data_IF_924058119960
#
_entry.id   IF_924058119960
#
_cell.length_a   1.000
_cell.length_b   1.000
_cell.length_c   1.000
_cell.angle_alpha   90.00
_cell.angle_beta   90.00
_cell.angle_gamma   90.00
#
_symmetry.space_group_name_H-M   'P 1'
#
loop_
_entity.id
_entity.type
_entity.pdbx_description
1 polymer ?
#
# COMPACT_ATOMS: atom_id res chain seq x y z
N UNK A 1 0.99 0.27 -14.34
CA UNK A 1 1.07 -1.60 -13.89
C UNK A 1 2.41 -1.91 -13.53
N UNK A 2 2.26 -2.27 -12.20
CA UNK A 2 3.28 -3.02 -11.64
C UNK A 2 3.72 -4.68 -11.87
N UNK A 3 5.20 -4.75 -12.44
CA UNK A 3 5.19 -5.85 -13.11
C UNK A 3 6.50 -6.54 -11.96
N UNK A 4 6.38 -7.86 -11.77
CA UNK A 4 7.37 -8.64 -10.82
C UNK A 4 7.95 -9.94 -11.16
N UNK A 5 9.19 -9.91 -11.37
CA UNK A 5 9.38 -11.63 -12.49
C UNK A 5 10.79 -12.13 -11.43
N UNK A 6 10.59 -13.26 -11.10
CA UNK A 6 11.64 -14.23 -10.44
C UNK A 6 12.19 -12.64 -9.12
N UNK A 7 11.52 -12.57 -8.41
CA UNK A 7 12.30 -11.75 -7.17
C UNK A 7 12.65 -12.47 -5.65
N UNK A 8 13.77 -12.52 -5.54
CA UNK A 8 14.63 -12.93 -4.83
C UNK A 8 14.72 -11.89 -3.58
N UNK A 9 14.83 -12.11 -2.33
CA UNK A 9 14.88 -11.40 -1.67
C UNK A 9 15.71 -12.05 0.29
N UNK A 10 16.98 -11.68 0.42
CA UNK A 10 17.12 -12.65 1.71
C UNK A 10 17.81 -11.17 2.65
N UNK A 11 17.85 -11.55 3.96
CA UNK A 11 18.89 -11.22 4.92
C UNK A 11 19.65 -11.85 5.52
N UNK A 12 21.05 -11.13 4.96
CA UNK A 12 21.80 -12.62 5.40
C UNK A 12 21.74 -13.68 4.74
N UNK A 13 22.49 -14.57 5.44
CA UNK A 13 22.03 -16.33 4.73
C UNK A 13 20.33 -16.66 4.75
N UNK A 14 19.58 -15.94 5.56
CA UNK A 14 17.95 -16.35 5.41
C UNK A 14 17.37 -15.63 4.15
N UNK A 15 17.07 -16.64 3.45
CA UNK A 15 16.17 -16.67 2.45
C UNK A 15 14.98 -16.40 2.60
N UNK A 16 13.88 -15.28 2.32
CA UNK A 16 12.96 -14.44 2.47
C UNK A 16 11.92 -14.97 2.01
N UNK A 17 12.29 -14.30 0.58
CA UNK A 17 10.81 -14.77 -0.58
C UNK A 17 12.12 -15.33 -2.00
N UNK A 18 11.05 -16.63 -2.27
CA UNK A 18 11.59 -17.46 -3.71
C UNK A 18 11.50 -17.24 -5.03
N UNK A 19 11.73 -16.77 -6.03
CA UNK A 19 11.33 -16.42 -7.43
C UNK A 19 9.85 -15.76 -7.88
N UNK A 20 9.51 -14.91 -7.04
CA UNK A 20 8.08 -14.13 -6.72
C UNK A 20 8.29 -13.14 -8.28
N UNK A 21 6.66 -14.18 -8.46
CA UNK A 21 6.69 -13.73 -10.13
C UNK A 21 4.92 -13.13 -10.21
N UNK A 22 4.72 -12.15 -10.19
CA UNK A 22 2.99 -11.63 -10.02
C UNK A 22 3.11 -10.06 -11.20
N UNK A 23 1.85 -9.74 -11.51
CA UNK A 23 1.55 -8.44 -11.97
C UNK A 23 0.27 -8.22 -11.36
N UNK A 24 0.81 -6.32 -10.91
CA UNK A 24 -0.34 -5.91 -10.43
C UNK A 24 -0.98 -5.24 -11.66
N UNK A 25 -2.32 -5.23 -12.03
CA UNK A 25 -2.73 -4.23 -13.62
C UNK A 25 -3.38 -3.23 -12.85
N UNK A 26 -2.71 -2.20 -13.69
CA UNK A 26 -3.28 -0.71 -13.90
C UNK A 26 -4.87 -0.64 -13.44
N UNK A 27 -5.46 0.27 -12.71
CA UNK A 27 -6.26 0.32 -11.63
C UNK A 27 -7.44 -0.59 -11.50
N UNK A 28 -6.43 -1.58 -10.98
CA UNK A 28 -7.18 -2.57 -10.21
C UNK A 28 -6.88 -2.64 -8.88
N UNK A 29 -7.24 -3.32 -7.65
CA UNK A 29 -6.86 -3.65 -6.60
C UNK A 29 -6.51 -4.75 -6.31
N UNK A 30 -4.98 -4.89 -6.26
CA UNK A 30 -4.14 -6.70 -6.28
C UNK A 30 -3.89 -6.70 -4.65
N UNK A 31 -4.62 -7.80 -4.06
CA UNK A 31 -4.37 -8.12 -2.67
C UNK A 31 -3.62 -9.26 -2.64
N UNK A 32 -2.27 -8.90 -1.70
CA UNK A 32 -1.29 -10.00 -1.43
C UNK A 32 -1.50 -10.49 -0.26
N UNK A 33 -1.80 -11.58 -0.19
CA UNK A 33 -2.56 -12.70 0.95
C UNK A 33 -1.67 -13.66 1.38
N UNK A 34 -1.60 -13.95 3.07
CA UNK A 34 -0.60 -14.75 3.46
C UNK A 34 -0.88 -14.81 4.90
N UNK A 35 -0.02 -15.61 5.63
CA UNK A 35 -0.04 -15.82 7.34
C UNK A 35 1.10 -14.72 7.00
N UNK A 36 1.30 -14.50 8.39
CA UNK A 36 2.10 -13.49 9.55
C UNK A 36 3.64 -14.27 9.10
N UNK A 37 4.58 -13.53 9.03
CA UNK A 37 6.07 -13.85 8.69
C UNK A 37 6.11 -14.51 7.26
N UNK A 38 5.19 -14.92 6.49
CA UNK A 38 6.25 -15.53 5.17
C UNK A 38 6.18 -14.22 4.28
N UNK A 39 6.57 -13.08 4.53
CA UNK A 39 7.15 -12.24 3.61
C UNK A 39 6.36 -11.39 3.04
N UNK A 40 4.96 -11.09 2.85
CA UNK A 40 4.38 -10.15 2.60
C UNK A 40 4.76 -8.51 2.63
N UNK A 41 5.32 -8.25 4.43
CA UNK A 41 6.04 -6.94 4.09
C UNK A 41 7.55 -6.79 3.56
N UNK A 42 8.10 -7.71 3.59
CA UNK A 42 9.70 -7.73 2.91
C UNK A 42 9.84 -7.81 1.38
N UNK A 43 8.30 -8.14 0.54
CA UNK A 43 7.62 -8.42 -1.00
C UNK A 43 7.78 -6.28 -1.37
N UNK A 44 7.19 -5.99 0.06
CA UNK A 44 6.51 -3.81 -0.67
C UNK A 44 7.96 -3.60 -0.17
N UNK A 45 8.72 -3.88 1.05
CA UNK A 45 9.84 -3.14 1.07
C UNK A 45 11.00 -3.64 0.05
N UNK A 46 10.93 -4.45 -0.73
CA UNK A 46 11.78 -4.84 -1.88
C UNK A 46 10.87 -4.35 -3.04
N UNK A 47 9.93 -4.20 -3.20
CA UNK A 47 9.20 -3.22 -4.06
C UNK A 47 9.67 -1.72 -4.35
N UNK A 48 9.67 -1.09 -2.81
CA UNK A 48 10.05 0.37 -2.42
C UNK A 48 11.36 0.36 -2.50
N UNK A 49 12.59 -0.44 -2.66
CA UNK A 49 14.07 -0.37 -2.43
C UNK A 49 14.02 -0.69 -1.10
N UNK A 50 14.08 -0.58 0.20
CA UNK A 50 13.94 -0.69 1.35
C UNK A 50 14.52 -1.48 1.72
N UNK A 51 15.00 -2.36 1.09
CA UNK A 51 15.55 -3.35 1.36
C UNK A 51 16.12 -4.21 -0.21
N UNK A 52 17.49 -4.60 -0.03
CA UNK A 52 17.96 -5.46 -1.33
C UNK A 52 16.96 -6.36 -1.84
N UNK A 53 17.03 -6.67 -2.91
CA UNK A 53 16.27 -7.70 -3.78
C UNK A 53 16.70 -7.45 -5.08
N UNK A 54 16.45 -9.31 -5.39
CA UNK A 54 17.30 -9.08 -7.15
C UNK A 54 15.83 -10.00 -7.88
N UNK A 55 15.90 -9.06 -8.91
CA UNK A 55 14.97 -10.00 -9.83
C UNK A 55 15.13 -9.91 -11.30
N UNK A 56 14.74 -10.78 -12.14
CA UNK A 56 14.75 -10.56 -13.60
C UNK A 56 13.62 -9.45 -14.15
N UNK A 57 12.76 -9.19 -13.25
CA UNK A 57 12.35 -7.58 -13.57
C UNK A 57 11.46 -7.22 -12.50
N UNK A 58 11.54 -5.99 -12.13
CA UNK A 58 10.54 -5.22 -11.20
C UNK A 58 10.59 -3.72 -11.59
N UNK A 59 9.20 -3.84 -12.45
CA UNK A 59 9.03 -2.44 -12.91
C UNK A 59 8.10 -1.99 -12.87
N UNK A 60 7.67 -0.32 -13.00
CA UNK A 60 6.40 0.27 -12.72
C UNK A 60 6.08 1.10 -13.78
N UNK A 61 5.28 0.72 -14.84
CA UNK A 61 5.07 1.08 -16.14
C UNK A 61 6.32 0.77 -16.78
N UNK A 62 6.82 1.85 -17.81
CA UNK A 62 8.29 1.76 -18.35
C UNK A 62 9.75 1.67 -17.29
N UNK A 63 9.28 2.04 -16.29
CA UNK A 63 10.22 2.83 -14.72
C UNK A 63 10.85 0.89 -14.30
N UNK A 64 12.01 0.89 -14.78
CA UNK A 64 12.89 -0.02 -13.62
C UNK A 64 13.20 0.22 -12.17
N UNK A 65 12.48 -0.50 -11.76
CA UNK A 65 12.87 0.13 -10.16
C UNK A 65 14.10 -0.79 -9.15
N UNK A 66 14.19 -1.63 -9.92
CA UNK A 66 15.76 -2.20 -9.60
C UNK A 66 17.01 -0.99 -9.91
N UNK A 67 16.59 -0.73 -10.69
CA UNK A 67 17.55 0.73 -10.68
C UNK A 67 17.58 2.40 -10.29
N UNK A 68 16.36 2.43 -9.81
CA UNK A 68 16.03 3.34 -8.83
C UNK A 68 15.81 3.58 -7.32
N UNK A 69 16.40 4.58 -7.01
CA UNK A 69 16.83 4.58 -5.30
C UNK A 69 15.51 4.64 -4.54
N UNK A 70 15.31 4.50 -3.31
CA UNK A 70 14.09 4.50 -2.63
C UNK A 70 13.45 5.72 -2.64
N UNK A 71 14.14 7.14 -2.30
CA UNK A 71 13.81 7.82 -2.56
C UNK A 71 13.37 8.99 -3.48
N UNK A 72 13.13 7.95 -4.86
CA UNK A 72 12.78 8.62 -6.03
C UNK A 72 11.52 7.42 -5.97
N UNK A 73 11.01 6.83 -5.58
CA UNK A 73 9.84 6.14 -5.85
C UNK A 73 8.49 7.34 -5.58
N UNK A 74 8.68 8.25 -4.43
CA UNK A 74 7.54 9.04 -4.85
C UNK A 74 7.17 10.02 -6.36
N UNK A 75 8.89 10.05 -6.38
CA UNK A 75 8.43 11.03 -7.42
C UNK A 75 7.95 10.39 -8.83
N UNK A 76 8.06 8.93 -9.35
CA UNK A 76 7.44 8.00 -10.10
C UNK A 76 5.76 7.74 -9.75
N UNK A 77 5.45 7.76 -8.86
CA UNK A 77 4.03 8.19 -8.84
C UNK A 77 3.51 6.97 -7.75
N UNK A 78 5.07 6.42 -7.06
CA UNK A 78 4.76 5.06 -5.93
C UNK A 78 4.49 6.03 -4.95
N UNK A 79 2.97 5.43 -3.79
CA UNK A 79 3.00 6.04 -2.46
C UNK A 79 3.33 4.89 -1.56
N UNK A 80 3.61 4.48 -0.66
CA UNK A 80 3.89 3.39 0.46
C UNK A 80 2.92 3.89 2.01
N UNK A 81 1.92 3.01 2.02
CA UNK A 81 1.77 3.07 3.63
C UNK A 81 2.07 1.54 4.51
N UNK A 82 2.50 2.12 5.55
CA UNK A 82 4.22 0.84 5.72
C UNK A 82 3.17 0.61 7.31
N UNK A 83 2.55 -0.84 7.46
CA UNK A 83 2.66 -0.82 8.93
C UNK A 83 3.28 -0.13 10.13
N UNK A 84 1.78 -0.14 10.95
CA UNK A 84 2.25 0.45 12.22
C UNK A 84 2.16 2.23 11.40
N UNK A 85 1.39 2.67 10.43
CA UNK A 85 1.31 3.90 10.22
C UNK A 85 2.43 5.09 9.91
N UNK A 86 3.26 5.26 11.13
CA UNK A 86 5.06 5.67 10.42
C UNK A 86 4.50 7.59 10.15
N UNK A 87 3.29 7.60 11.52
CA UNK A 87 2.88 9.31 11.20
C UNK A 87 4.54 10.25 11.86
N UNK A 88 4.30 11.00 11.78
CA UNK A 88 5.25 11.95 12.55
C UNK A 88 4.26 12.67 13.77
N UNK A 89 4.84 11.85 15.27
CA UNK A 89 3.87 12.32 16.37
C UNK A 89 3.59 13.57 16.95
N UNK A 90 4.82 14.16 16.13
CA UNK A 90 5.23 15.40 16.99
C UNK A 90 4.49 16.76 16.48
N UNK A 91 4.32 16.79 15.28
CA UNK A 91 3.53 17.28 13.36
C UNK A 91 1.91 17.34 13.95
N UNK A 92 1.71 18.66 13.75
CA UNK A 92 0.18 18.66 13.48
C UNK A 92 -0.29 17.55 12.54
N UNK A 93 -1.77 17.15 12.07
CA UNK A 93 -2.42 16.41 10.95
C UNK A 93 -1.72 17.20 9.71
N UNK A 94 -2.10 18.70 9.86
CA UNK A 94 -1.97 19.46 8.48
C UNK A 94 -0.31 19.08 7.83
N UNK A 95 0.49 19.54 8.78
CA UNK A 95 2.30 19.26 8.91
C UNK A 95 2.20 17.93 8.51
N UNK A 96 1.88 16.84 8.66
CA UNK A 96 1.96 15.46 8.55
C UNK A 96 1.67 15.33 6.73
N UNK A 97 0.23 16.18 6.42
CA UNK A 97 -0.12 16.30 5.07
C UNK A 97 0.94 17.10 4.26
N UNK A 98 1.43 17.86 4.72
CA UNK A 98 2.40 18.87 3.90
C UNK A 98 2.96 18.05 3.83
N UNK A 99 4.02 17.31 3.99
CA UNK A 99 5.05 16.66 3.68
C UNK A 99 5.04 15.98 2.32
N UNK A 100 4.09 15.86 2.23
CA UNK A 100 4.20 15.19 0.30
C UNK A 100 3.88 16.59 -0.51
N UNK A 101 3.93 17.54 -0.62
CA UNK A 101 3.35 18.80 -1.15
C UNK A 101 4.73 18.40 -1.89
N UNK A 102 6.28 18.73 -1.48
CA UNK A 102 7.05 18.94 -2.03
C UNK A 102 7.39 17.53 -3.54
N UNK A 103 6.89 16.70 -3.34
CA UNK A 103 7.11 15.38 -4.32
C UNK A 103 5.34 15.88 -5.76
N UNK A 104 4.11 16.01 -4.43
CA UNK A 104 2.96 16.61 -5.31
C UNK A 104 3.10 17.96 -6.88
N UNK A 105 3.85 18.85 -6.19
CA UNK A 105 4.01 20.16 -6.88
C UNK A 105 5.01 19.71 -7.81
N UNK A 106 6.48 18.59 -7.40
CA UNK A 106 6.70 18.35 -8.98
C UNK A 106 6.21 17.61 -10.01
N UNK A 107 5.20 17.02 -9.57
CA UNK A 107 4.75 15.47 -10.38
C UNK A 107 3.72 16.32 -11.14
N UNK A 108 2.72 17.45 -10.52
CA UNK A 108 1.65 18.17 -11.16
C UNK A 108 1.93 19.31 -11.82
N UNK A 109 3.63 20.24 -11.59
CA UNK A 109 4.13 20.96 -12.17
C UNK A 109 3.18 22.35 -11.80
N UNK A 110 2.66 21.90 -10.24
CA UNK A 110 2.02 23.39 -9.54
C UNK A 110 2.80 23.70 -8.72
N UNK A 111 2.30 24.43 -7.80
CA UNK A 111 2.94 25.07 -6.55
C UNK A 111 1.71 25.65 -5.50
N UNK A 112 1.43 24.79 -4.99
CA UNK A 112 0.63 24.84 -4.06
C UNK A 112 0.97 24.21 -2.40
N UNK A 113 0.80 24.94 -1.80
CA UNK A 113 1.42 25.17 -0.27
C UNK A 113 -0.23 24.84 0.62
N UNK A 114 -0.96 24.31 0.02
CA UNK A 114 -1.96 23.76 0.34
C UNK A 114 -2.06 22.33 0.39
N UNK A 115 -3.03 21.68 1.18
CA UNK A 115 -3.17 20.45 1.61
C UNK A 115 -4.27 20.00 0.27
N UNK A 116 -4.53 19.40 -0.72
CA UNK A 116 -5.48 18.86 -1.66
C UNK A 116 -7.09 18.92 -1.24
N UNK A 117 -7.48 19.79 -1.33
CA UNK A 117 -9.33 19.64 -0.87
C UNK A 117 -9.57 18.06 -0.28
N UNK A 118 -9.42 17.15 -1.75
CA UNK A 118 -10.13 16.01 -2.10
C UNK A 118 -9.63 15.02 -0.65
N UNK A 119 -8.76 15.07 0.06
CA UNK A 119 -7.93 14.75 1.16
C UNK A 119 -8.59 14.80 2.65
N UNK A 120 -9.39 15.91 2.65
CA UNK A 120 -10.22 16.29 3.53
C UNK A 120 -11.68 15.58 3.23
N UNK A 121 -12.24 16.09 1.78
CA UNK A 121 -13.37 15.20 1.90
C UNK A 121 -13.42 13.70 2.02
N UNK A 122 -12.13 12.90 1.52
CA UNK A 122 -11.69 11.66 2.08
C UNK A 122 -12.26 11.22 3.10
N UNK A 123 -11.62 12.04 4.40
CA UNK A 123 -11.26 11.91 5.70
C UNK A 123 -10.90 13.49 6.33
N UNK A 124 -12.54 13.47 6.13
CA UNK A 124 -13.31 14.69 7.16
C UNK A 124 -13.13 15.21 8.20
N UNK A 125 -12.41 13.76 9.41
CA UNK A 125 -11.91 14.18 10.10
C UNK A 125 -10.40 14.77 10.90
N UNK A 126 -9.49 14.57 9.55
CA UNK A 126 -8.45 15.03 9.37
C UNK A 126 -8.49 16.52 9.59
N UNK A 127 -9.95 16.92 8.30
CA UNK A 127 -9.75 18.56 8.90
C UNK A 127 -10.24 19.46 10.14
N UNK A 128 -11.29 18.26 10.75
CA UNK A 128 -11.49 19.13 11.89
C UNK A 128 -10.07 19.13 13.24
N UNK A 129 -9.45 18.22 12.72
CA UNK A 129 -7.88 17.75 14.03
C UNK A 129 -7.19 18.52 13.28
N UNK A 130 -6.84 19.39 12.29
CA UNK A 130 -5.87 19.53 11.89
C UNK A 130 -4.98 20.14 12.18
N UNK A 131 -5.26 20.48 13.51
CA UNK A 131 -4.42 21.39 14.07
C UNK A 131 -3.83 20.77 15.33
N UNK A 132 -4.29 19.48 15.49
CA UNK A 132 -3.64 18.39 16.61
C UNK A 132 -2.28 17.76 15.95
N UNK A 133 -1.94 17.54 16.99
CA UNK A 133 -0.70 16.52 16.86
C UNK A 133 -1.21 15.13 16.35
N UNK A 134 -0.19 14.68 14.99
CA UNK A 134 -0.53 13.40 14.99
C UNK A 134 -0.50 12.54 16.23
N UNK A 135 -0.11 12.22 17.13
CA UNK A 135 0.17 11.28 18.20
C UNK A 135 -0.60 11.39 19.15
N UNK A 136 -1.71 12.90 19.67
CA UNK A 136 -3.06 12.98 20.13
C UNK A 136 -3.86 12.35 19.61
N UNK A 137 -3.83 11.64 17.85
CA UNK A 137 -4.86 10.67 16.94
C UNK A 137 -4.93 9.41 17.85
N UNK A 138 -6.72 8.86 17.27
CA UNK A 138 -6.59 7.14 17.95
C UNK A 138 -5.98 6.87 17.06
N UNK A 139 -6.06 5.32 16.53
CA UNK A 139 -5.32 4.25 15.90
C UNK A 139 -5.99 4.37 14.59
N UNK A 140 -7.24 4.74 14.73
CA UNK A 140 -7.90 4.91 13.11
C UNK A 140 -7.72 6.33 12.72
N UNK A 141 -7.63 7.24 13.25
CA UNK A 141 -7.63 8.38 12.82
C UNK A 141 -5.85 8.76 12.60
N UNK A 142 -5.05 8.02 12.86
CA UNK A 142 -3.59 7.89 12.47
C UNK A 142 -3.37 7.30 11.19
N UNK A 143 -4.51 6.24 11.19
CA UNK A 143 -4.68 5.40 9.58
C UNK A 143 -4.68 6.15 8.46
N UNK A 144 -5.77 6.89 8.93
CA UNK A 144 -6.74 8.02 7.92
C UNK A 144 -5.33 9.05 7.64
N UNK A 145 -4.68 9.27 8.72
CA UNK A 145 -3.65 10.29 8.39
C UNK A 145 -2.66 9.86 7.65
N UNK A 146 -2.27 8.81 7.61
CA UNK A 146 -0.87 7.82 6.92
C UNK A 146 -1.69 7.82 5.47
N UNK A 147 -2.78 7.01 5.36
CA UNK A 147 -3.33 7.32 3.68
C UNK A 147 -3.31 8.35 3.37
N UNK A 148 -3.40 9.32 3.65
CA UNK A 148 -4.23 10.78 3.55
C UNK A 148 -2.70 11.32 2.96
N UNK A 149 -1.40 11.22 3.94
CA UNK A 149 -0.12 11.63 3.91
C UNK A 149 0.60 10.90 1.75
N UNK A 150 -0.19 9.65 1.90
CA UNK A 150 0.45 9.03 1.00
C UNK A 150 -0.59 9.47 -0.41
N UNK A 151 -1.73 10.37 -0.17
CA UNK A 151 -2.46 10.45 -1.16
C UNK A 151 -2.25 12.03 -1.89
N UNK A 152 -1.49 12.65 -1.01
CA UNK A 152 -1.00 14.18 -1.21
C UNK A 152 -0.16 14.18 -1.86
N UNK A 153 0.65 12.85 -2.74
CA UNK A 153 1.81 12.27 -3.65
C UNK A 153 0.98 12.27 -4.73
N UNK A 154 -0.62 12.55 -4.64
CA UNK A 154 -1.14 12.48 -5.75
C UNK A 154 -0.60 11.03 -7.11
N UNK A 155 -0.56 9.83 -6.23
CA UNK A 155 -0.03 8.75 -6.71
C UNK A 155 -1.02 7.87 -7.74
N UNK A 156 -0.24 6.57 -8.83
CA UNK A 156 -0.56 6.08 -10.15
C UNK A 156 -0.89 4.84 -8.98
N UNK A 157 0.14 4.31 -8.41
CA UNK A 157 0.11 3.15 -7.26
C UNK A 157 0.47 3.47 -6.03
N UNK A 158 -1.13 3.20 -5.11
CA UNK A 158 -0.83 3.32 -3.69
C UNK A 158 -0.58 2.00 -3.31
N UNK A 159 0.52 1.31 -2.08
CA UNK A 159 0.83 0.27 -1.88
C UNK A 159 0.66 0.33 0.04
N UNK A 160 -0.01 -0.53 0.49
CA UNK A 160 -0.89 -0.50 1.73
C UNK A 160 -0.42 -1.97 2.63
N UNK A 161 0.42 -1.72 3.57
CA UNK A 161 0.72 -2.79 4.42
C UNK A 161 -0.24 -3.05 5.43
N UNK A 162 -0.77 -4.10 5.56
CA UNK A 162 -1.80 -3.94 6.70
C UNK A 162 -2.86 -3.19 7.41
N UNK A 163 -3.10 -2.30 6.30
CA UNK A 163 -4.15 -0.85 6.39
C UNK A 163 -4.81 -0.85 7.78
N UNK A 164 -5.60 -1.47 8.15
CA UNK A 164 -6.59 -2.08 8.69
C UNK A 164 -6.05 -3.04 10.43
N UNK A 165 -4.71 -3.36 10.44
CA UNK A 165 -4.77 -4.19 11.86
C UNK A 165 -4.44 -2.98 13.09
N UNK A 166 -5.18 -3.78 14.21
CA UNK A 166 -5.22 -2.63 15.36
C UNK A 166 -6.40 -1.15 15.39
N UNK A 167 -6.97 -1.53 14.37
CA UNK A 167 -7.94 -0.78 14.06
C UNK A 167 -9.44 -1.50 14.78
N UNK A 168 -10.66 -0.42 14.98
CA UNK A 168 -11.66 -0.66 15.31
C UNK A 168 -12.23 -1.21 14.27
N UNK A 169 -13.57 -1.98 13.81
CA UNK A 169 -14.01 -2.53 12.78
C UNK A 169 -15.23 -1.42 12.48
N UNK A 170 -15.92 -0.08 12.48
CA UNK A 170 -16.19 0.94 11.95
C UNK A 170 -15.04 1.75 11.71
N UNK A 171 -13.95 1.98 11.76
CA UNK A 171 -13.03 2.83 10.85
C UNK A 171 -12.37 1.70 9.68
N UNK A 172 -12.15 0.62 9.82
CA UNK A 172 -11.94 -0.03 9.07
C UNK A 172 -12.66 -0.64 7.53
N UNK A 173 -13.92 -0.53 7.92
CA UNK A 173 -14.99 -0.07 7.01
C UNK A 173 -14.72 1.19 6.40
N UNK A 174 -14.66 2.10 6.96
CA UNK A 174 -14.72 3.50 6.16
C UNK A 174 -13.70 3.73 5.30
N UNK A 175 -12.09 3.18 5.89
CA UNK A 175 -11.00 2.93 5.50
C UNK A 175 -11.22 2.00 3.76
N UNK A 176 -12.16 0.92 4.11
CA UNK A 176 -12.23 -0.29 2.75
C UNK A 176 -12.67 0.85 1.84
N UNK A 177 -14.25 1.35 2.05
CA UNK A 177 -14.97 2.15 1.31
C UNK A 177 -14.31 3.20 0.30
N UNK A 178 -12.86 4.37 1.08
CA UNK A 178 -11.94 4.96 0.82
C UNK A 178 -10.82 3.95 -0.02
N UNK A 179 -10.52 3.09 0.22
CA UNK A 179 -9.73 2.80 -0.67
C UNK A 179 -10.48 2.20 -2.57
N UNK A 180 -11.80 1.76 -2.38
CA UNK A 180 -12.92 1.01 -3.01
C UNK A 180 -13.11 2.48 -3.91
N UNK A 181 -13.88 3.81 -3.05
CA UNK A 181 -13.31 4.64 -4.10
C UNK A 181 -12.60 5.03 -4.77
N UNK A 182 -11.33 5.39 -4.25
CA UNK A 182 -9.99 5.35 -4.97
C UNK A 182 -10.02 4.59 -6.11
N UNK A 183 -10.09 3.36 -5.91
CA UNK A 183 -9.74 2.59 -7.11
C UNK A 183 -10.85 2.70 -8.32
N UNK A 184 -12.51 2.68 -7.98
CA UNK A 184 -13.28 2.46 -8.68
C UNK A 184 -13.79 4.18 -9.59
N UNK A 185 -13.58 4.75 -8.48
CA UNK A 185 -13.89 6.26 -9.14
C UNK A 185 -12.81 6.80 -9.93
N UNK A 186 -12.01 6.83 -9.10
CA UNK A 186 -10.11 7.74 -9.62
C UNK A 186 -9.59 7.02 -10.34
N UNK A 187 -9.25 5.71 -10.58
CA UNK A 187 -8.64 4.72 -11.56
C UNK A 187 -7.48 4.37 -10.73
N UNK A 188 -7.33 4.72 -8.92
CA UNK A 188 -6.05 4.38 -8.72
C UNK A 188 -5.66 2.77 -8.53
N UNK A 189 -4.77 2.52 -9.27
CA UNK A 189 -4.06 1.42 -8.79
C UNK A 189 -3.54 0.90 -7.70
N UNK A 190 -4.47 -0.03 -6.73
CA UNK A 190 -3.65 -0.40 -5.11
C UNK A 190 -2.68 -1.53 -5.22
N UNK A 191 -1.98 -1.78 -4.41
CA UNK A 191 -1.49 -3.33 -4.36
C UNK A 191 -1.74 -3.08 -2.50
N UNK A 192 -2.88 -3.97 -1.69
CA UNK A 192 -2.70 -4.16 -0.21
C UNK A 192 -2.35 -5.54 0.03
N UNK A 193 -1.41 -5.44 0.89
CA UNK A 193 -0.80 -6.69 2.09
C UNK A 193 -2.41 -6.90 3.07
N UNK A 194 -3.21 -7.47 2.98
CA UNK A 194 -3.97 -8.23 3.40
C UNK A 194 -4.83 -9.86 4.52
N UNK A 195 -4.90 -9.91 5.20
CA UNK A 195 -5.43 -11.06 6.11
C UNK A 195 -6.59 -11.56 6.20
N UNK A 196 -7.22 -10.70 6.03
CA UNK A 196 -8.90 -10.60 6.66
C UNK A 196 -9.42 -10.90 5.30
N UNK A 197 -10.03 -12.20 5.38
CA UNK A 197 -10.77 -12.20 3.98
C UNK A 197 -12.00 -11.83 3.92
N UNK A 198 -12.81 -11.26 4.58
CA UNK A 198 -14.00 -10.46 4.50
C UNK A 198 -13.20 -9.08 3.69
N UNK A 199 -11.89 -8.27 4.04
CA UNK A 199 -11.59 -7.15 3.32
C UNK A 199 -11.44 -7.77 2.01
N UNK A 200 -10.68 -8.46 2.39
CA UNK A 200 -10.16 -9.45 0.80
C UNK A 200 -10.87 -9.52 -0.43
N UNK A 201 -12.06 -10.00 0.10
CA UNK A 201 -13.43 -10.29 -0.61
C UNK A 201 -14.21 -9.25 -1.32
N UNK A 202 -14.03 -8.04 -0.29
CA UNK A 202 -14.57 -6.33 -0.58
C UNK A 202 -13.33 -5.66 -1.70
N UNK A 203 -11.88 -6.17 -1.65
CA UNK A 203 -11.08 -5.40 -2.06
C UNK A 203 -10.46 -6.07 -3.69
N UNK A 204 -10.21 -7.15 -3.41
CA UNK A 204 -9.80 -7.78 -4.73
C UNK A 204 -10.41 -7.93 -5.61
N UNK A 205 -9.64 -6.95 -6.78
CA UNK A 205 -9.61 -7.60 -8.52
C UNK A 205 -8.80 -8.70 -8.77
N UNK A 206 -7.81 -8.70 -7.86
CA UNK A 206 -6.25 -9.85 -8.27
C UNK A 206 -5.91 -10.19 -6.99
N UNK A 207 -5.88 -11.20 -6.86
CA UNK A 207 -5.02 -11.88 -5.49
C UNK A 207 -3.82 -11.90 -6.42
N UNK A 208 -3.06 -12.08 -4.88
CA UNK A 208 -1.35 -13.10 -4.81
C UNK A 208 -1.39 -13.22 -3.66
N UNK A 209 -1.54 -15.09 -3.41
CA UNK A 209 -1.16 -16.17 -2.76
C UNK A 209 0.49 -16.19 -2.28
N UNK A 210 0.57 -15.86 -1.16
CA UNK A 210 2.26 -16.24 -0.64
C UNK A 210 2.09 -17.10 0.56
N UNK A 211 3.12 -18.13 0.38
CA UNK A 211 3.14 -19.06 1.61
C UNK A 211 4.76 -19.09 1.77
N UNK A 212 5.72 -19.21 3.07
CA UNK A 212 6.66 -20.14 2.85
C UNK A 212 7.83 -18.92 2.00
N UNK A 213 7.28 -17.57 1.46
CA UNK A 213 8.53 -16.82 0.93
C UNK A 213 7.88 -17.24 -0.75
N UNK A 214 6.99 -17.78 -1.43
CA UNK A 214 6.90 -18.23 -2.71
C UNK A 214 5.68 -18.02 -3.05
N UNK A 215 4.94 -17.32 -4.35
CA UNK A 215 3.64 -17.04 -4.98
C UNK A 215 2.94 -18.57 -5.17
N UNK A 216 2.12 -19.18 -4.13
CA UNK A 216 1.51 -20.26 -4.30
C UNK A 216 0.43 -20.64 -5.33
N UNK A 217 -0.33 -19.43 -5.49
CA UNK A 217 -1.51 -18.93 -6.28
C UNK A 217 -1.74 -17.25 -6.54
N UNK A 218 -2.17 -17.45 -7.53
CA UNK A 218 -2.51 -15.66 -7.86
C UNK A 218 -3.58 -15.91 -9.01
N UNK A 219 -4.67 -14.71 -9.49
CA UNK A 219 -5.84 -14.53 -10.37
C UNK A 219 -6.37 -13.57 -10.01
N UNK A 220 -7.93 -13.77 -10.50
CA UNK A 220 -8.91 -12.62 -10.34
C UNK A 220 -9.56 -12.70 -9.16
N UNK A 221 -10.22 -12.10 -8.21
CA UNK A 221 -10.79 -11.69 -7.06
C UNK A 221 -11.98 -13.02 -7.25
N UNK A 222 -12.22 -13.38 -7.90
CA UNK A 222 -13.37 -14.39 -8.51
C UNK A 222 -13.13 -15.66 -7.90
N UNK A 223 -11.51 -16.12 -8.75
CA UNK A 223 -11.01 -17.42 -8.55
C UNK A 223 -10.28 -17.52 -7.37
N UNK A 224 -10.62 -16.85 -6.34
CA UNK A 224 -10.41 -16.95 -4.76
C UNK A 224 -11.27 -17.91 -4.34
N UNK A 225 -10.77 -19.24 -4.28
CA UNK A 225 -11.71 -20.23 -4.02
C UNK A 225 -12.12 -20.35 -2.02
N UNK A 226 -12.81 -20.96 -1.47
CA UNK A 226 -12.76 -21.38 -0.06
C UNK A 226 -11.91 -22.88 -0.31
N UNK A 227 -11.44 -23.58 -1.22
CA UNK A 227 -10.57 -24.43 -0.80
C UNK A 227 -9.09 -23.98 -1.07
N UNK A 228 -9.05 -22.75 -1.50
CA UNK A 228 -7.25 -22.13 -1.75
C UNK A 228 -7.03 -21.46 -0.36
N UNK A 229 -8.31 -20.76 0.49
CA UNK A 229 -8.54 -20.41 1.64
C UNK A 229 -8.28 -21.22 2.38
N UNK A 230 -9.04 -22.22 2.69
CA UNK A 230 -8.88 -23.78 3.55
C UNK A 230 -7.53 -23.81 3.82
N UNK A 231 -6.65 -24.26 2.35
CA UNK A 231 -5.00 -24.64 2.38
C UNK A 231 -4.02 -23.98 2.82
N UNK A 232 -4.45 -22.68 2.80
CA UNK A 232 -3.02 -21.57 3.00
C UNK A 232 -3.47 -20.23 3.85
N UNK A 233 -4.53 -20.10 4.48
CA UNK A 233 -4.77 -19.31 5.47
C UNK A 233 -5.50 -19.83 6.56
N UNK A 234 -6.49 -20.83 6.67
CA UNK A 234 -6.53 -21.50 7.87
C UNK A 234 -5.59 -22.49 8.77
N UNK A 235 -5.74 -22.01 10.22
CA UNK A 235 -4.94 -23.01 11.20
C UNK A 235 -4.92 -23.79 11.52
#
# INVERSE_FOLDING_TARGET
MLTIENLNQSYGQSHILHNISFTAPEKACTCIIGRNGVGKTTLLKAVMGQVAAQAATLKYGNIDLLKQRPEKRPYHGIAYVPQGRQIFSQLTVEDNLKIGLPVHNKRSNERTRNVPEMIYELFPVLFDMKQRRGGDLSGGQQQQLAIGRALVLNPGLLILDEPTEGIQPNIVDDITKVIRRLNQEWGLTVLVVEQKLHLINLLADHFVLIERGHCVAKGKGDELTEELIQTYLSV
#
